data_IF_793506239354
#
_entry.id   IF_793506239354
#
_cell.length_a   1.000
_cell.length_b   1.000
_cell.length_c   1.000
_cell.angle_alpha   90.00
_cell.angle_beta   90.00
_cell.angle_gamma   90.00
#
_symmetry.space_group_name_H-M   'P 1'
#
loop_
_entity.id
_entity.type
_entity.pdbx_description
1 polymer ?
#
# COMPACT_ATOMS: atom_id res chain seq x y z
N UNK A 1 -46.27 6.51 -11.64
CA UNK A 1 -45.87 5.01 -11.98
C UNK A 1 -45.16 5.11 -13.36
N UNK A 2 -43.99 5.11 -13.24
CA UNK A 2 -43.43 5.58 -14.70
C UNK A 2 -42.95 4.44 -15.40
N UNK A 3 -43.30 4.96 -17.15
CA UNK A 3 -42.68 3.80 -18.30
C UNK A 3 -41.49 2.58 -17.46
N UNK A 4 -41.10 2.71 -16.65
CA UNK A 4 -39.42 1.87 -15.99
C UNK A 4 -40.36 0.35 -15.69
N UNK A 5 -41.72 0.69 -14.70
CA UNK A 5 -42.27 -0.68 -14.42
C UNK A 5 -42.68 -1.46 -15.88
N UNK A 6 -42.95 -1.07 -16.32
CA UNK A 6 -43.99 -1.80 -17.39
C UNK A 6 -42.80 -2.37 -18.22
N UNK A 7 -41.71 -1.80 -18.75
CA UNK A 7 -40.06 -2.67 -19.55
C UNK A 7 -39.93 -3.83 -18.67
N UNK A 8 -39.76 -3.62 -17.20
CA UNK A 8 -39.63 -5.15 -16.36
C UNK A 8 -40.59 -6.02 -16.22
N UNK A 9 -41.92 -5.66 -16.26
CA UNK A 9 -42.95 -6.80 -16.15
C UNK A 9 -43.08 -7.42 -17.40
N UNK A 10 -42.64 -6.68 -18.87
CA UNK A 10 -42.64 -7.57 -19.73
C UNK A 10 -41.65 -8.34 -20.19
N UNK A 11 -40.49 -8.32 -19.56
CA UNK A 11 -38.97 -9.43 -19.40
C UNK A 11 -38.65 -10.49 -18.75
N UNK A 12 -39.38 -10.15 -17.42
CA UNK A 12 -38.98 -10.94 -16.41
C UNK A 12 -41.16 -11.52 -15.49
N UNK A 13 -41.05 -13.41 -15.89
CA UNK A 13 -42.12 -13.57 -15.75
C UNK A 13 -42.71 -13.13 -14.17
N UNK A 14 -43.87 -13.30 -13.50
CA UNK A 14 -44.82 -13.14 -12.48
C UNK A 14 -43.43 -13.76 -11.32
N UNK A 15 -42.68 -13.05 -10.85
CA UNK A 15 -41.70 -13.38 -9.60
C UNK A 15 -40.39 -13.65 -9.96
N UNK A 16 -39.90 -13.40 -10.94
CA UNK A 16 -38.75 -13.36 -11.70
C UNK A 16 -37.90 -11.64 -11.11
N UNK A 17 -36.89 -11.93 -10.76
CA UNK A 17 -35.82 -9.96 -10.02
C UNK A 17 -35.20 -10.03 -11.36
N UNK A 18 -35.64 -8.71 -12.17
CA UNK A 18 -34.78 -8.33 -13.08
C UNK A 18 -34.23 -7.45 -12.67
N UNK A 19 -32.42 -7.72 -12.69
CA UNK A 19 -31.37 -6.67 -12.75
C UNK A 19 -30.46 -6.58 -13.71
N UNK A 20 -29.97 -5.62 -14.01
CA UNK A 20 -29.25 -5.10 -15.13
C UNK A 20 -27.51 -5.38 -14.56
N UNK A 21 -26.76 -6.29 -15.15
CA UNK A 21 -25.40 -6.49 -14.69
C UNK A 21 -24.27 -6.67 -15.63
N UNK A 22 -23.65 -7.50 -15.21
CA UNK A 22 -22.18 -7.29 -16.08
C UNK A 22 -21.91 -8.70 -15.91
N UNK A 23 -21.28 -9.35 -17.33
CA UNK A 23 -20.61 -10.74 -17.42
C UNK A 23 -19.78 -11.00 -16.47
N UNK A 24 -19.23 -12.31 -16.00
CA UNK A 24 -18.06 -12.44 -15.45
C UNK A 24 -16.62 -12.21 -15.65
N UNK A 25 -16.58 -11.57 -16.86
CA UNK A 25 -15.53 -11.34 -17.33
C UNK A 25 -15.49 -10.29 -18.72
N UNK A 26 -16.86 -9.77 -18.77
CA UNK A 26 -16.97 -8.65 -19.51
C UNK A 26 -17.85 -6.67 -19.16
N UNK A 27 -17.03 -5.97 -19.07
CA UNK A 27 -17.79 -4.53 -19.11
C UNK A 27 -19.08 -4.13 -19.93
N UNK A 28 -19.64 -5.29 -20.31
CA UNK A 28 -21.07 -4.87 -21.08
C UNK A 28 -22.45 -5.14 -20.48
N UNK A 29 -22.85 -4.00 -19.96
CA UNK A 29 -24.36 -3.82 -19.40
C UNK A 29 -25.57 -5.10 -20.16
N UNK A 30 -25.90 -6.21 -19.50
CA UNK A 30 -27.26 -6.97 -20.05
C UNK A 30 -28.08 -7.07 -19.10
N UNK A 31 -29.28 -7.69 -19.18
CA UNK A 31 -30.14 -8.13 -18.51
C UNK A 31 -29.67 -9.12 -17.81
N UNK A 32 -29.55 -9.49 -16.52
CA UNK A 32 -30.10 -10.42 -15.54
C UNK A 32 -31.81 -10.57 -14.64
N UNK A 33 -31.92 -12.11 -15.43
CA UNK A 33 -33.27 -12.38 -14.75
C UNK A 33 -32.26 -13.57 -13.98
N UNK A 34 -33.16 -13.31 -12.35
CA UNK A 34 -32.55 -14.54 -10.92
C UNK A 34 -30.98 -15.00 -11.16
N UNK A 35 -30.09 -13.63 -11.94
CA UNK A 35 -28.76 -14.40 -11.61
C UNK A 35 -28.18 -14.89 -13.50
N UNK A 36 -29.02 -14.99 -13.71
CA UNK A 36 -28.68 -15.13 -15.66
C UNK A 36 -29.19 -14.36 -16.72
N UNK A 37 -27.74 -14.49 -17.86
CA UNK A 37 -28.11 -13.65 -18.60
C UNK A 37 -29.20 -13.97 -19.73
N UNK A 38 -29.87 -13.58 -20.01
CA UNK A 38 -31.14 -13.32 -21.10
C UNK A 38 -30.53 -13.10 -22.40
N UNK A 39 -30.16 -14.07 -23.20
CA UNK A 39 -30.19 -13.54 -24.72
C UNK A 39 -30.68 -13.03 -25.59
N UNK A 40 -30.10 -11.65 -25.87
CA UNK A 40 -30.32 -10.77 -26.41
C UNK A 40 -30.48 -11.03 -28.29
N UNK A 41 -31.90 -11.70 -28.30
CA UNK A 41 -32.77 -11.69 -29.42
C UNK A 41 -32.78 -10.27 -30.09
N UNK A 42 -32.07 -9.94 -31.15
CA UNK A 42 -31.41 -8.50 -32.33
C UNK A 42 -33.03 -8.50 -32.39
N UNK A 43 -33.04 -6.97 -32.14
CA UNK A 43 -34.93 -6.74 -32.98
C UNK A 43 -35.81 -5.98 -31.91
N UNK A 44 -35.51 -5.68 -30.34
CA UNK A 44 -36.04 -4.79 -29.59
C UNK A 44 -34.78 -4.41 -28.02
N UNK A 45 -34.89 -3.07 -28.54
CA UNK A 45 -34.02 -2.75 -27.37
C UNK A 45 -35.00 -2.57 -25.88
N UNK A 46 -35.41 -3.58 -25.25
CA UNK A 46 -35.98 -3.32 -24.02
C UNK A 46 -35.94 -2.39 -23.39
N UNK A 47 -34.77 -1.92 -23.15
CA UNK A 47 -34.13 -1.11 -22.34
C UNK A 47 -33.23 -0.12 -22.57
N UNK A 48 -33.36 1.43 -22.45
CA UNK A 48 -32.09 2.56 -22.89
C UNK A 48 -31.63 3.04 -21.73
N UNK A 49 -30.28 2.11 -21.76
CA UNK A 49 -29.41 2.69 -20.66
C UNK A 49 -28.78 4.23 -20.95
N UNK A 50 -29.66 4.77 -22.28
CA UNK A 50 -28.54 6.37 -22.18
C UNK A 50 -29.60 7.31 -21.40
N UNK A 51 -31.03 7.48 -21.07
CA UNK A 51 -31.81 7.99 -20.51
C UNK A 51 -31.57 7.89 -19.03
N UNK A 52 -31.07 6.96 -18.59
CA UNK A 52 -31.72 6.87 -17.02
C UNK A 52 -29.06 6.95 -16.13
N UNK A 53 -29.97 7.33 -15.02
CA UNK A 53 -28.24 6.95 -13.86
C UNK A 53 -27.84 5.67 -13.54
N UNK A 54 -26.92 5.55 -13.19
CA UNK A 54 -27.01 4.50 -12.82
C UNK A 54 -25.27 4.65 -11.71
N UNK A 55 -25.92 3.13 -10.53
CA UNK A 55 -24.83 3.29 -10.00
C UNK A 55 -24.09 1.59 -9.99
N UNK A 56 -22.82 1.58 -10.11
CA UNK A 56 -22.44 0.48 -10.48
C UNK A 56 -22.07 -0.37 -9.30
N UNK A 57 -22.29 -1.55 -8.73
CA UNK A 57 -22.35 -2.13 -7.60
C UNK A 57 -20.71 -3.15 -7.68
N UNK A 58 -19.80 -1.86 -7.17
CA UNK A 58 -17.97 -2.84 -7.44
C UNK A 58 -18.17 -3.88 -6.32
N UNK A 59 -18.73 -3.65 -4.93
CA UNK A 59 -18.11 -4.78 -3.99
C UNK A 59 -19.50 -4.72 -3.39
N UNK A 60 -19.80 -5.61 -2.66
CA UNK A 60 -21.22 -5.66 -2.18
C UNK A 60 -21.99 -4.56 -1.40
N UNK A 61 -21.24 -3.77 -0.65
CA UNK A 61 -21.35 -2.67 0.10
C UNK A 61 -21.27 -1.35 -0.50
N UNK A 62 -20.35 -1.27 -1.94
CA UNK A 62 -19.60 -0.04 -2.77
C UNK A 62 -20.49 0.04 -4.12
N UNK A 63 -21.03 1.17 -4.27
CA UNK A 63 -21.17 1.98 -5.60
C UNK A 63 -20.28 2.35 -5.98
N UNK A 64 -19.99 2.68 -7.34
CA UNK A 64 -19.36 3.92 -8.01
C UNK A 64 -20.72 4.46 -8.90
N UNK A 65 -20.89 6.28 -9.06
CA UNK A 65 -21.78 6.54 -10.20
C UNK A 65 -21.18 6.05 -11.79
N UNK A 66 -21.81 5.53 -12.85
CA UNK A 66 -21.64 4.79 -13.89
C UNK A 66 -22.08 4.98 -14.98
N UNK A 67 -21.84 5.56 -16.18
CA UNK A 67 -22.44 5.39 -17.74
C UNK A 67 -22.78 4.32 -18.42
N UNK A 68 -23.65 3.53 -18.41
CA UNK A 68 -23.51 2.24 -19.42
C UNK A 68 -23.27 2.20 -20.30
N UNK A 69 -23.89 3.67 -21.58
CA UNK A 69 -23.39 3.80 -22.66
C UNK A 69 -21.95 4.22 -23.39
N UNK A 70 -21.19 4.29 -22.29
CA UNK A 70 -19.89 4.88 -22.68
C UNK A 70 -19.23 3.61 -21.74
N UNK A 71 -19.27 3.02 -21.28
CA UNK A 71 -18.19 2.01 -20.37
C UNK A 71 -17.49 0.95 -21.53
N UNK A 72 -17.76 1.15 -22.82
CA UNK A 72 -16.63 -0.13 -23.41
C UNK A 72 -16.06 1.02 -24.16
N UNK A 73 -16.06 2.20 -24.14
CA UNK A 73 -15.26 3.67 -24.72
C UNK A 73 -13.69 3.96 -23.63
N UNK A 74 -12.80 2.84 -24.90
CA UNK A 74 -11.22 3.67 -24.07
C UNK A 74 -11.14 5.46 -23.81
N UNK A 75 -11.84 6.20 -24.37
CA UNK A 75 -12.17 7.74 -24.15
C UNK A 75 -13.43 8.09 -23.61
N UNK A 76 -13.62 8.72 -22.54
CA UNK A 76 -14.33 9.14 -21.66
C UNK A 76 -15.30 10.24 -22.61
N UNK A 77 -16.48 10.18 -22.86
CA UNK A 77 -17.35 11.34 -23.39
C UNK A 77 -17.47 12.78 -23.16
N UNK A 78 -17.23 12.91 -22.25
CA UNK A 78 -16.41 14.32 -21.48
C UNK A 78 -14.97 14.37 -20.91
N UNK A 79 -14.74 15.18 -20.81
CA UNK A 79 -13.24 15.67 -19.73
C UNK A 79 -13.91 15.57 -18.60
N UNK A 80 -12.98 14.69 -16.97
CA UNK A 80 -13.38 15.23 -16.07
C UNK A 80 -13.03 16.21 -15.50
N UNK A 81 -13.03 16.72 -14.80
CA UNK A 81 -12.41 18.10 -14.17
C UNK A 81 -13.37 18.49 -13.01
N UNK A 82 -12.74 19.26 -12.36
CA UNK A 82 -13.35 19.90 -10.94
C UNK A 82 -13.94 21.32 -11.61
N UNK A 83 -15.18 21.11 -11.95
CA UNK A 83 -16.22 22.50 -12.00
C UNK A 83 -16.02 23.35 -10.95
N UNK A 84 -15.14 25.03 -11.67
CA UNK A 84 -14.56 25.75 -10.87
C UNK A 84 -15.76 26.79 -10.09
N UNK A 85 -16.73 26.74 -10.23
CA UNK A 85 -18.04 27.50 -9.82
C UNK A 85 -18.46 26.47 -8.80
N UNK A 86 -18.69 24.92 -8.82
CA UNK A 86 -19.12 24.18 -7.61
C UNK A 86 -18.49 23.94 -6.89
N UNK A 87 -16.97 23.52 -7.22
CA UNK A 87 -15.87 22.77 -6.78
C UNK A 87 -15.78 21.44 -6.84
N UNK A 88 -17.05 20.61 -7.37
CA UNK A 88 -17.28 19.45 -7.74
C UNK A 88 -16.93 19.09 -9.10
N UNK A 89 -16.94 17.69 -9.47
CA UNK A 89 -17.04 16.65 -10.69
C UNK A 89 -18.40 16.76 -10.76
N UNK A 90 -19.35 17.31 -12.05
CA UNK A 90 -20.34 16.92 -12.48
C UNK A 90 -20.55 15.78 -12.43
N UNK A 91 -21.74 15.25 -12.64
CA UNK A 91 -22.91 13.42 -12.29
C UNK A 91 -22.59 13.09 -13.70
N UNK A 92 -21.98 13.99 -14.93
CA UNK A 92 -21.91 13.17 -15.87
C UNK A 92 -20.27 12.62 -16.02
N UNK A 93 -19.38 13.47 -14.61
CA UNK A 93 -18.46 13.35 -14.57
C UNK A 93 -17.68 12.30 -14.01
N UNK A 94 -18.73 12.70 -13.13
CA UNK A 94 -18.05 11.49 -12.38
C UNK A 94 -18.95 9.91 -12.75
N UNK A 95 -19.80 9.81 -13.38
CA UNK A 95 -20.35 8.79 -14.00
C UNK A 95 -18.60 7.75 -15.05
N UNK A 96 -18.66 9.13 -15.89
CA UNK A 96 -17.21 8.78 -16.64
C UNK A 96 -16.42 8.17 -15.76
N UNK A 97 -15.68 9.04 -15.21
CA UNK A 97 -14.63 8.56 -14.08
C UNK A 97 -15.06 6.81 -13.34
N UNK A 98 -16.11 6.44 -13.21
CA UNK A 98 -16.40 5.15 -12.91
C UNK A 98 -16.05 4.28 -13.93
N UNK A 99 -16.70 4.51 -15.27
CA UNK A 99 -16.20 3.77 -16.17
C UNK A 99 -14.58 3.58 -16.31
N UNK A 100 -13.70 4.57 -15.98
CA UNK A 100 -12.80 4.25 -16.56
C UNK A 100 -11.99 3.74 -15.40
N UNK A 101 -12.76 3.49 -14.08
CA UNK A 101 -11.75 3.08 -12.66
C UNK A 101 -12.52 1.40 -13.08
N UNK A 102 -13.45 1.08 -13.43
CA UNK A 102 -13.93 -0.24 -13.92
C UNK A 102 -12.95 -1.27 -14.60
N UNK A 103 -13.06 -0.50 -16.16
CA UNK A 103 -12.08 -0.72 -17.26
C UNK A 103 -10.35 -1.11 -16.72
N UNK A 104 -9.99 -0.02 -16.08
CA UNK A 104 -8.78 -0.29 -15.24
C UNK A 104 -8.31 -1.27 -14.48
N UNK A 105 -9.67 -1.32 -13.55
CA UNK A 105 -9.08 -2.78 -12.46
C UNK A 105 -9.40 -3.80 -13.48
N UNK A 106 -10.08 -4.26 -14.00
CA UNK A 106 -10.08 -5.59 -14.91
C UNK A 106 -9.10 -5.30 -15.85
N UNK A 107 -8.53 -4.53 -16.47
CA UNK A 107 -7.05 -4.37 -16.78
C UNK A 107 -5.89 -4.67 -15.97
N UNK A 108 -6.16 -4.42 -14.58
CA UNK A 108 -4.90 -4.66 -13.90
C UNK A 108 -5.19 -6.21 -13.25
N UNK A 109 -6.64 -6.52 -13.10
CA UNK A 109 -6.82 -7.81 -13.26
C UNK A 109 -6.00 -9.04 -13.76
N UNK A 110 -5.61 -8.88 -15.05
CA UNK A 110 -5.33 -9.76 -16.08
C UNK A 110 -3.95 -9.95 -15.97
N UNK A 111 -3.32 -9.03 -15.63
CA UNK A 111 -1.98 -8.95 -15.30
C UNK A 111 -1.79 -9.37 -13.56
N UNK A 112 -2.50 -9.31 -13.25
CA UNK A 112 -1.76 -9.51 -11.59
C UNK A 112 -1.11 -10.91 -11.67
N UNK A 113 -2.07 -12.28 -12.58
CA UNK A 113 -1.11 -13.10 -12.35
C UNK A 113 0.54 -12.99 -13.10
N UNK A 114 0.67 -12.55 -13.72
CA UNK A 114 1.81 -12.80 -14.32
C UNK A 114 2.96 -11.56 -13.39
N UNK A 115 2.38 -10.57 -13.13
CA UNK A 115 3.34 -9.54 -11.73
C UNK A 115 3.36 -10.08 -10.37
N UNK A 116 2.52 -11.23 -10.11
CA UNK A 116 2.99 -11.88 -8.69
C UNK A 116 3.76 -13.29 -8.87
N UNK A 117 4.03 -13.41 -10.20
CA UNK A 117 4.95 -13.98 -10.66
C UNK A 117 6.94 -13.91 -10.54
N UNK A 118 6.48 -12.12 -11.27
CA UNK A 118 7.57 -11.53 -11.65
C UNK A 118 8.03 -11.20 -9.98
N UNK A 119 6.89 -10.88 -9.44
CA UNK A 119 7.79 -10.15 -7.66
C UNK A 119 7.84 -11.28 -6.98
N UNK A 120 7.10 -12.75 -7.24
CA UNK A 120 7.99 -14.05 -6.16
C UNK A 120 9.17 -14.16 -6.33
N UNK A 121 9.61 -14.29 -8.06
CA UNK A 121 10.79 -14.59 -8.46
C UNK A 121 12.06 -13.73 -8.06
N UNK A 122 11.80 -12.05 -7.66
CA UNK A 122 12.36 -11.29 -6.83
C UNK A 122 12.64 -11.27 -5.36
N UNK A 123 11.74 -11.89 -5.07
CA UNK A 123 11.93 -11.70 -3.52
C UNK A 123 11.42 -13.25 -3.38
N UNK A 124 12.42 -13.90 -3.42
CA UNK A 124 12.58 -15.39 -2.92
C UNK A 124 12.78 -15.54 -1.43
N UNK A 125 12.06 -16.30 -0.92
CA UNK A 125 12.05 -16.81 0.34
C UNK A 125 11.59 -15.92 1.32
N UNK A 126 10.37 -15.07 0.76
CA UNK A 126 10.01 -14.30 1.57
C UNK A 126 7.83 -14.95 1.66
N UNK A 127 7.41 -14.67 2.47
CA UNK A 127 5.97 -14.92 2.88
C UNK A 127 5.76 -13.38 2.13
N UNK A 128 5.13 -13.40 0.52
CA UNK A 128 3.86 -12.08 -0.28
C UNK A 128 2.87 -12.67 -0.43
N UNK A 129 2.33 -11.30 -0.39
CA UNK A 129 0.87 -10.93 -0.93
C UNK A 129 1.37 -10.44 -2.42
N UNK A 130 0.18 -10.23 -3.48
CA UNK A 130 0.39 -9.56 -4.74
C UNK A 130 -1.08 -9.27 -5.30
N UNK A 131 -1.76 -8.22 -5.26
CA UNK A 131 -3.34 -8.32 -5.82
C UNK A 131 -3.22 -6.77 -7.05
N UNK A 132 -4.26 -6.76 -7.62
CA UNK A 132 -4.42 -5.90 -8.32
C UNK A 132 -5.24 -4.84 -7.55
N UNK A 133 -5.36 -3.31 -8.11
CA UNK A 133 -6.18 -2.53 -7.39
C UNK A 133 -7.68 -2.80 -7.72
N UNK A 134 -8.58 -2.56 -6.83
CA UNK A 134 -9.90 -2.52 -7.62
C UNK A 134 -10.14 -1.16 -7.82
N UNK A 135 -11.42 -1.26 -8.63
CA UNK A 135 -12.45 0.22 -8.73
C UNK A 135 -12.47 0.78 -7.88
N UNK A 136 -13.17 0.88 -6.76
CA UNK A 136 -13.24 1.76 -6.27
C UNK A 136 -11.86 2.62 -5.67
N UNK A 137 -10.64 1.47 -4.95
CA UNK A 137 -10.03 2.56 -4.38
C UNK A 137 -8.83 3.52 -5.94
N UNK A 138 -9.29 2.64 -7.15
CA UNK A 138 -9.17 3.81 -8.33
C UNK A 138 -9.74 5.25 -8.70
N UNK A 139 -11.24 4.63 -8.04
CA UNK A 139 -12.30 5.84 -8.54
C UNK A 139 -11.84 6.78 -7.78
N UNK A 140 -11.95 6.78 -6.40
CA UNK A 140 -11.18 7.66 -4.75
C UNK A 140 -9.90 8.14 -5.02
N UNK A 141 -9.07 7.43 -5.60
CA UNK A 141 -7.81 8.00 -6.20
C UNK A 141 -8.07 8.83 -7.21
N UNK A 142 -8.31 9.01 -8.06
CA UNK A 142 -8.95 9.67 -8.96
C UNK A 142 -9.79 10.95 -8.88
N UNK A 143 -10.63 10.24 -8.65
CA UNK A 143 -11.37 11.89 -7.69
C UNK A 143 -11.08 12.66 -6.93
N UNK A 144 -10.31 12.38 -5.98
CA UNK A 144 -8.80 13.21 -5.24
C UNK A 144 -8.33 13.86 -5.78
N UNK A 145 -7.33 13.33 -7.14
CA UNK A 145 -6.47 14.28 -7.68
C UNK A 145 -7.35 14.85 -8.94
N UNK A 146 -8.67 15.10 -8.80
CA UNK A 146 -9.16 16.11 -9.93
C UNK A 146 -9.78 16.75 -8.93
N UNK A 147 -10.11 16.54 -7.78
CA UNK A 147 -10.96 17.61 -6.64
C UNK A 147 -9.94 18.51 -6.14
N UNK A 148 -9.11 17.62 -5.69
CA UNK A 148 -7.89 18.61 -4.75
C UNK A 148 -6.67 18.95 -5.66
N UNK A 149 -5.69 18.06 -6.82
CA UNK A 149 -5.21 18.72 -7.61
C UNK A 149 -5.27 19.11 -9.19
N UNK A 150 -6.26 19.92 -9.57
CA UNK A 150 -6.88 20.19 -10.24
C UNK A 150 -6.46 18.99 -11.63
N UNK A 151 -6.56 17.74 -11.67
CA UNK A 151 -6.23 17.17 -12.56
C UNK A 151 -7.47 17.15 -13.59
N UNK A 152 -7.10 17.01 -14.86
CA UNK A 152 -7.67 16.50 -15.73
C UNK A 152 -7.95 15.56 -16.44
N UNK A 153 -8.90 14.40 -16.26
CA UNK A 153 -8.85 13.09 -17.19
C UNK A 153 -9.26 13.11 -18.33
N UNK A 154 -8.56 12.49 -19.51
CA UNK A 154 -9.06 13.06 -21.12
C UNK A 154 -8.79 11.06 -21.60
N UNK A 155 -8.41 10.11 -20.91
CA UNK A 155 -8.27 8.95 -21.21
C UNK A 155 -8.08 7.96 -19.78
N UNK A 156 -7.99 6.54 -20.17
CA UNK A 156 -7.77 5.36 -19.81
C UNK A 156 -6.43 5.42 -19.56
N UNK A 157 -5.26 5.95 -20.07
CA UNK A 157 -3.95 5.81 -20.57
C UNK A 157 -3.42 7.06 -19.33
N UNK A 158 -4.61 8.03 -19.29
CA UNK A 158 -4.14 9.78 -18.87
C UNK A 158 -4.02 8.78 -17.30
N UNK A 159 -5.86 8.23 -16.94
CA UNK A 159 -6.50 8.00 -15.78
C UNK A 159 -4.85 6.45 -14.91
N UNK A 160 -4.64 5.87 -15.87
CA UNK A 160 -3.83 4.49 -15.79
C UNK A 160 -2.24 5.60 -14.73
N UNK A 161 -1.73 6.44 -15.40
CA UNK A 161 -0.51 7.26 -15.09
C UNK A 161 -1.01 8.00 -14.09
N UNK A 162 -1.89 8.70 -13.59
CA UNK A 162 -2.60 9.09 -12.65
C UNK A 162 -2.52 8.39 -11.14
N UNK A 163 -2.44 7.09 -11.38
CA UNK A 163 -2.68 5.51 -10.24
C UNK A 163 -1.67 5.66 -9.56
N UNK A 164 -0.65 5.47 -10.67
CA UNK A 164 0.87 5.19 -10.80
C UNK A 164 1.00 3.29 -9.57
N UNK A 165 0.03 2.58 -9.20
CA UNK A 165 0.17 1.46 -8.42
C UNK A 165 -0.95 0.60 -9.31
N UNK A 166 -1.01 -0.02 -10.16
CA UNK A 166 -1.66 -0.72 -10.60
C UNK A 166 -1.97 -2.05 -9.82
N UNK A 167 -0.45 -2.42 -9.48
CA UNK A 167 -0.36 -3.87 -8.84
C UNK A 167 -0.02 -3.56 -7.63
N UNK A 168 -0.11 -4.20 -6.50
CA UNK A 168 -0.09 -4.09 -5.30
C UNK A 168 0.81 -5.45 -4.62
N UNK A 169 1.75 -4.98 -4.02
CA UNK A 169 2.64 -6.13 -3.66
C UNK A 169 3.11 -6.31 -1.95
N UNK A 170 3.22 -7.17 -1.27
CA UNK A 170 3.58 -6.50 -0.34
C UNK A 170 4.65 -7.92 0.14
N UNK A 171 5.75 -8.21 0.93
CA UNK A 171 7.04 -9.17 1.58
C UNK A 171 6.83 -9.18 2.95
N UNK A 172 7.08 -9.81 3.71
CA UNK A 172 6.89 -10.18 4.92
C UNK A 172 8.38 -10.18 5.52
N UNK A 173 8.91 -9.48 6.12
CA UNK A 173 10.63 -10.05 6.51
C UNK A 173 10.39 -11.00 7.52
N UNK A 174 11.54 -11.75 7.75
CA UNK A 174 11.05 -12.48 9.00
C UNK A 174 11.57 -11.80 10.21
N UNK A 175 11.22 -12.17 11.13
CA UNK A 175 11.43 -11.36 12.61
C UNK A 175 13.12 -11.95 13.39
N UNK A 176 13.75 -11.23 13.84
CA UNK A 176 15.18 -11.64 14.74
C UNK A 176 14.47 -12.33 15.61
N UNK A 177 15.53 -13.00 16.20
CA UNK A 177 15.64 -13.90 17.72
C UNK A 177 16.69 -13.23 18.71
N UNK A 178 16.79 -14.00 19.73
CA UNK A 178 17.85 -13.76 20.88
C UNK A 178 19.15 -14.21 20.50
N UNK A 179 19.80 -15.01 19.21
CA UNK A 179 21.12 -14.90 18.77
C UNK A 179 21.24 -13.96 18.28
N UNK A 180 20.19 -13.45 17.31
CA UNK A 180 20.60 -12.11 16.56
C UNK A 180 21.03 -11.10 17.08
N UNK A 181 20.24 -10.42 18.46
CA UNK A 181 20.80 -9.74 19.66
C UNK A 181 22.37 -9.90 19.75
N UNK A 182 22.48 -11.13 20.05
CA UNK A 182 23.56 -11.71 20.96
C UNK A 182 25.28 -11.43 20.14
N UNK A 183 24.70 -11.67 18.40
CA UNK A 183 25.65 -11.13 17.30
C UNK A 183 25.73 -9.56 16.95
N UNK A 184 24.54 -9.74 16.79
CA UNK A 184 24.57 -7.61 16.99
C UNK A 184 25.57 -7.14 17.57
N UNK A 185 26.10 -7.77 18.84
CA UNK A 185 26.00 -6.94 20.22
C UNK A 185 27.43 -7.22 20.16
N UNK A 186 28.03 -8.01 19.74
CA UNK A 186 29.43 -9.08 19.57
C UNK A 186 30.54 -7.80 18.22
N UNK A 187 29.64 -7.81 17.34
CA UNK A 187 30.12 -6.95 16.10
C UNK A 187 30.18 -5.84 15.91
N UNK A 188 29.26 -5.38 16.66
CA UNK A 188 28.41 -3.87 16.47
C UNK A 188 29.56 -2.56 17.00
N UNK A 189 29.96 -2.35 16.18
CA UNK A 189 30.97 -0.80 16.57
C UNK A 189 30.30 0.63 16.56
N UNK A 190 30.43 1.13 17.66
CA UNK A 190 29.38 2.32 17.45
C UNK A 190 30.78 3.61 17.73
N UNK A 191 31.06 4.56 16.59
CA UNK A 191 32.30 5.10 16.83
C UNK A 191 33.74 4.67 16.60
N UNK A 192 33.71 3.72 15.61
CA UNK A 192 34.94 2.82 15.90
C UNK A 192 35.32 1.50 16.86
N UNK A 193 34.64 1.56 17.69
CA UNK A 193 34.50 1.09 19.22
C UNK A 193 33.34 -0.25 19.48
N UNK A 194 33.95 -1.11 20.09
CA UNK A 194 33.20 -2.05 20.14
C UNK A 194 32.38 -1.90 21.46
N UNK A 195 31.28 -2.68 21.62
CA UNK A 195 30.78 -2.54 23.09
C UNK A 195 31.70 -3.71 23.90
N UNK A 196 31.62 -2.90 24.92
CA UNK A 196 32.39 -3.41 25.90
C UNK A 196 31.54 -4.80 26.86
N UNK A 197 32.25 -5.61 26.92
CA UNK A 197 31.99 -7.05 27.95
C UNK A 197 30.37 -7.18 28.60
N UNK A 198 30.92 -5.60 29.32
CA UNK A 198 29.20 -5.39 30.54
C UNK A 198 28.66 -4.27 29.77
N UNK A 199 28.54 -3.67 28.74
CA UNK A 199 27.63 -3.47 27.94
C UNK A 199 26.95 -4.11 27.52
N UNK A 200 27.33 -5.15 26.79
CA UNK A 200 26.95 -6.10 25.98
C UNK A 200 25.54 -6.88 26.86
N UNK A 201 26.25 -7.06 28.71
CA UNK A 201 25.50 -7.81 29.16
C UNK A 201 24.07 -6.71 29.71
N UNK A 202 24.24 -5.62 29.47
CA UNK A 202 23.69 -4.74 30.31
C UNK A 202 22.81 -4.47 28.86
N UNK A 203 23.15 -4.26 27.80
CA UNK A 203 21.81 -4.41 26.40
C UNK A 203 21.37 -6.08 26.12
N UNK A 204 21.83 -6.61 26.42
CA UNK A 204 20.83 -7.92 26.40
C UNK A 204 20.31 -8.03 27.67
N UNK A 205 20.14 -7.88 29.01
CA UNK A 205 19.22 -7.49 29.94
C UNK A 205 18.02 -6.59 29.58
N UNK A 206 18.49 -5.50 28.69
CA UNK A 206 17.77 -4.41 28.19
C UNK A 206 16.61 -4.72 27.38
N UNK A 207 17.24 -6.04 26.60
CA UNK A 207 16.17 -6.32 25.27
C UNK A 207 15.42 -7.20 25.66
N UNK A 208 15.68 -8.19 27.00
CA UNK A 208 15.45 -9.48 27.35
C UNK A 208 14.29 -8.99 27.97
N UNK A 209 14.02 -7.31 28.64
CA UNK A 209 12.98 -6.86 29.35
C UNK A 209 13.68 -7.09 30.92
N UNK A 210 15.16 -7.54 31.18
CA UNK A 210 15.08 -7.53 32.77
C UNK A 210 15.32 -6.59 33.70
N UNK A 211 15.50 -6.72 34.68
CA UNK A 211 15.61 -5.10 35.86
C UNK A 211 16.92 -4.62 35.63
N UNK A 212 16.76 -4.02 35.66
CA UNK A 212 18.44 -2.63 35.25
C UNK A 212 18.44 -1.58 36.10
N UNK A 213 19.33 -1.51 37.02
CA UNK A 213 20.40 -0.42 37.75
C UNK A 213 19.60 0.81 37.39
N UNK A 214 19.78 2.20 37.76
CA UNK A 214 19.79 3.49 37.19
C UNK A 214 20.77 3.69 36.02
N UNK A 215 22.69 3.23 36.73
CA UNK A 215 23.46 3.26 36.34
C UNK A 215 23.14 1.99 34.98
N UNK A 216 23.18 1.18 34.65
CA UNK A 216 22.72 0.22 33.70
C UNK A 216 21.62 1.16 32.76
N UNK A 217 20.56 1.68 32.98
CA UNK A 217 19.70 2.00 32.46
C UNK A 217 20.32 3.25 31.42
N UNK A 218 21.19 3.90 32.24
CA UNK A 218 21.82 4.79 31.06
C UNK A 218 22.76 4.80 30.28
N UNK A 219 23.41 3.51 30.54
CA UNK A 219 23.95 2.69 29.37
C UNK A 219 23.17 2.10 28.26
N UNK A 220 22.01 1.57 28.59
CA UNK A 220 21.11 1.07 27.83
C UNK A 220 20.46 2.03 26.39
N UNK A 221 20.09 3.49 27.39
CA UNK A 221 19.88 4.23 26.69
C UNK A 221 20.64 5.32 25.57
N UNK A 222 22.23 5.19 26.23
CA UNK A 222 23.08 5.40 25.34
C UNK A 222 23.20 4.63 24.04
N UNK A 223 23.00 3.49 24.14
CA UNK A 223 22.87 2.51 22.93
C UNK A 223 21.99 1.83 22.33
N UNK A 224 20.89 1.98 23.12
CA UNK A 224 19.37 1.20 22.72
C UNK A 224 19.25 1.31 20.82
N UNK A 225 19.50 2.89 20.50
CA UNK A 225 19.06 3.30 19.17
C UNK A 225 20.24 2.56 18.40
N UNK A 226 21.54 2.52 18.20
CA UNK A 226 22.66 2.43 17.40
C UNK A 226 22.19 0.79 17.78
N UNK A 227 21.89 -0.03 18.30
CA UNK A 227 21.79 -1.37 18.09
C UNK A 227 20.40 -1.87 17.73
N UNK A 228 19.06 -1.31 17.88
CA UNK A 228 18.18 -1.24 17.09
C UNK A 228 17.94 -1.31 15.44
N UNK A 229 19.23 -0.08 15.21
CA UNK A 229 19.63 0.21 13.62
C UNK A 229 20.33 -0.73 13.05
N UNK A 230 21.30 -1.06 13.76
CA UNK A 230 21.97 -2.38 13.35
C UNK A 230 21.42 -3.81 13.17
N UNK A 231 20.66 -3.68 14.09
CA UNK A 231 19.13 -5.24 13.54
C UNK A 231 17.91 -5.03 12.92
N UNK A 232 17.85 -3.56 12.88
CA UNK A 232 16.84 -3.46 11.20
C UNK A 232 18.13 -3.53 10.06
N UNK A 233 19.09 -3.33 10.10
CA UNK A 233 19.59 -3.09 8.43
C UNK A 233 20.22 -4.91 8.70
N UNK A 234 20.20 -5.55 9.68
CA UNK A 234 20.29 -7.20 9.66
C UNK A 234 19.11 -7.50 9.19
N UNK A 235 17.83 -7.43 9.99
CA UNK A 235 16.69 -7.91 9.22
C UNK A 235 16.65 -7.54 7.68
N UNK A 236 16.53 -6.48 7.57
CA UNK A 236 16.34 -6.01 5.79
C UNK A 236 17.55 -6.09 4.97
N UNK A 237 18.83 -6.45 5.17
CA UNK A 237 19.75 -6.53 4.21
C UNK A 237 19.20 -7.97 3.16
N UNK A 238 18.78 -9.01 3.33
CA UNK A 238 18.50 -10.27 2.53
C UNK A 238 17.49 -9.58 1.22
N UNK A 239 16.44 -8.37 1.75
CA UNK A 239 15.45 -7.84 0.69
C UNK A 239 16.34 -6.90 -0.02
N UNK A 240 17.22 -5.76 0.61
CA UNK A 240 17.84 -4.39 0.16
C UNK A 240 18.75 -5.44 -1.16
N UNK A 241 19.49 -6.99 -0.67
CA UNK A 241 20.25 -7.42 -1.73
C UNK A 241 19.83 -7.70 -2.52
N UNK A 242 18.20 -8.27 -2.75
CA UNK A 242 17.70 -8.76 -3.80
C UNK A 242 16.73 -7.39 -4.97
N UNK A 243 16.37 -6.52 -4.15
CA UNK A 243 16.60 -5.24 -4.87
C UNK A 243 17.80 -4.94 -5.28
N UNK A 244 18.41 -4.70 -5.18
CA UNK A 244 20.04 -4.32 -5.83
C UNK A 244 20.81 -4.60 -6.47
N UNK A 245 20.25 -6.68 -6.87
CA UNK A 245 20.67 -7.36 -7.97
C UNK A 245 19.91 -6.86 -8.59
N UNK A 246 18.70 -7.21 -8.39
CA UNK A 246 17.32 -6.93 -9.49
C UNK A 246 17.65 -6.17 -10.25
N UNK A 247 18.07 -4.96 -9.52
CA UNK A 247 18.25 -3.60 -10.13
C UNK A 247 19.21 -3.22 -11.06
N UNK A 248 20.49 -3.59 -10.61
CA UNK A 248 21.98 -4.29 -11.23
C UNK A 248 21.88 -4.83 -12.78
N UNK A 249 20.66 -6.06 -12.68
CA UNK A 249 20.59 -7.02 -13.62
C UNK A 249 20.13 -6.49 -14.48
N UNK A 250 19.30 -5.40 -13.88
CA UNK A 250 18.08 -4.55 -15.20
C UNK A 250 19.18 -3.29 -16.12
N UNK A 251 20.05 -2.75 -15.45
CA UNK A 251 20.85 -2.02 -15.51
C UNK A 251 22.13 -2.58 -17.09
N UNK A 252 22.46 -3.72 -16.31
CA UNK A 252 23.22 -4.81 -17.01
C UNK A 252 22.39 -4.63 -18.61
N UNK A 253 21.21 -5.80 -18.24
CA UNK A 253 20.14 -5.78 -19.58
C UNK A 253 19.93 -4.76 -20.54
N UNK A 254 20.13 -3.50 -20.02
CA UNK A 254 20.00 -2.44 -20.50
C UNK A 254 21.18 -1.31 -21.13
N UNK A 255 22.20 -2.10 -21.12
CA UNK A 255 23.83 -1.34 -21.43
C UNK A 255 23.71 -0.19 -20.34
N UNK A 256 23.10 0.07 -19.68
CA UNK A 256 23.33 1.08 -18.79
C UNK A 256 25.04 1.49 -17.96
N UNK A 257 25.21 -0.04 -17.90
CA UNK A 257 26.45 -0.41 -16.54
C UNK A 257 26.89 -1.78 -17.11
N UNK A 258 28.17 -1.24 -17.02
CA UNK A 258 28.77 -3.18 -16.61
C UNK A 258 29.35 -3.65 -15.52
N UNK A 259 29.60 -5.21 -15.41
CA UNK A 259 30.05 -5.60 -14.11
C UNK A 259 31.65 -5.20 -13.69
N UNK A 260 32.12 -4.86 -14.78
CA UNK A 260 33.28 -4.32 -14.23
C UNK A 260 33.02 -2.84 -14.00
N UNK A 261 32.36 -2.16 -13.87
CA UNK A 261 31.83 -0.76 -13.58
C UNK A 261 31.60 -0.93 -11.95
N UNK A 262 30.51 -2.12 -11.62
CA UNK A 262 30.05 -2.08 -10.77
C UNK A 262 30.82 -2.93 -9.84
N UNK A 263 32.35 -3.20 -10.21
CA UNK A 263 33.25 -4.13 -9.21
C UNK A 263 34.19 -3.10 -8.52
N UNK A 264 34.32 -1.83 -9.25
CA UNK A 264 35.20 -0.91 -9.42
C UNK A 264 34.73 0.72 -8.73
N UNK A 265 33.22 0.25 -8.31
CA UNK A 265 31.77 1.35 -7.61
C UNK A 265 32.12 0.87 -5.98
N UNK A 266 31.54 1.38 -4.92
CA UNK A 266 31.05 1.64 -3.81
C UNK A 266 29.86 0.38 -3.32
N UNK A 267 29.38 -0.36 -4.58
CA UNK A 267 28.56 -1.39 -4.16
C UNK A 267 29.27 -2.73 -3.08
N UNK A 268 28.36 -2.93 -2.37
CA UNK A 268 29.09 -4.07 -1.54
C UNK A 268 29.70 -5.26 -2.40
N UNK A 269 30.29 -6.22 -1.79
CA UNK A 269 30.99 -7.21 -2.35
C UNK A 269 30.06 -8.43 -1.89
N UNK A 270 29.59 -8.58 -1.12
CA UNK A 270 28.05 -9.56 -1.17
C UNK A 270 27.76 -9.45 -2.24
N UNK A 271 26.24 -8.51 -2.67
CA UNK A 271 25.86 -7.84 -3.46
C UNK A 271 26.13 -8.05 -5.74
N UNK A 272 27.45 -7.77 -5.37
CA UNK A 272 28.81 -8.01 -6.80
C UNK A 272 28.38 -9.70 -6.58
N UNK A 273 29.12 -10.34 -5.61
CA UNK A 273 28.73 -11.58 -5.40
C UNK A 273 27.45 -12.13 -6.27
N UNK A 274 26.29 -12.13 -5.48
CA UNK A 274 25.26 -12.33 -6.04
C UNK A 274 24.77 -12.35 -6.93
N UNK A 275 25.23 -10.88 -8.53
CA UNK A 275 25.32 -10.63 -9.55
C UNK A 275 26.08 -11.61 -10.42
N UNK A 276 26.99 -11.89 -10.03
CA UNK A 276 27.79 -12.55 -10.36
C UNK A 276 27.76 -14.08 -10.77
N UNK A 277 27.04 -14.49 -9.27
CA UNK A 277 26.74 -16.07 -9.58
C UNK A 277 25.42 -16.56 -9.57
N UNK A 278 24.25 -15.71 -9.53
CA UNK A 278 23.44 -15.51 -9.36
C UNK A 278 22.41 -15.75 -11.17
N UNK A 279 22.51 -16.94 -11.07
CA UNK A 279 21.54 -17.55 -12.27
C UNK A 279 19.79 -17.47 -12.62
N UNK A 280 19.47 -16.60 -13.64
CA UNK A 280 17.98 -16.17 -14.17
C UNK A 280 17.86 -15.56 -12.78
N UNK A 281 18.10 -14.62 -12.53
CA UNK A 281 18.31 -12.96 -11.71
C UNK A 281 17.21 -12.12 -12.87
N UNK A 282 15.86 -12.00 -11.89
CA UNK A 282 14.79 -11.18 -12.42
C UNK A 282 15.27 -9.79 -12.66
N UNK A 283 14.97 -9.07 -13.50
CA UNK A 283 15.40 -7.83 -13.56
C UNK A 283 14.16 -7.11 -12.83
N UNK A 284 14.92 -6.01 -12.27
CA UNK A 284 13.78 -4.67 -11.26
C UNK A 284 13.98 -3.56 -11.78
N UNK A 285 13.29 -2.97 -12.30
CA UNK A 285 13.36 -1.35 -12.76
C UNK A 285 12.61 -0.44 -11.65
N UNK A 286 13.52 0.19 -10.50
CA UNK A 286 12.86 0.92 -9.75
C UNK A 286 12.55 2.66 -9.83
N UNK A 287 10.99 3.08 -9.75
CA UNK A 287 10.71 4.50 -10.16
C UNK A 287 11.06 5.39 -8.79
N UNK A 288 10.46 5.27 -7.63
CA UNK A 288 10.78 5.63 -6.28
C UNK A 288 11.06 4.69 -5.06
N UNK A 289 11.93 5.18 -3.78
CA UNK A 289 11.28 4.53 -3.14
C UNK A 289 11.01 5.48 -2.00
N UNK A 290 10.14 4.89 -1.25
CA UNK A 290 9.80 5.62 0.21
C UNK A 290 9.82 4.95 1.79
N UNK A 291 11.16 5.31 2.35
CA UNK A 291 11.17 4.68 3.38
C UNK A 291 10.68 5.03 4.77
N UNK A 292 9.54 5.61 4.87
CA UNK A 292 8.51 5.77 6.02
C UNK A 292 9.07 5.50 7.18
N UNK A 293 8.25 6.23 8.38
CA UNK A 293 8.85 6.33 9.57
C UNK A 293 8.19 6.82 11.09
N UNK A 294 7.58 6.87 11.91
CA UNK A 294 7.57 7.59 12.54
C UNK A 294 8.74 8.20 13.34
N UNK A 295 8.39 9.51 13.95
CA UNK A 295 9.15 10.51 14.65
C UNK A 295 10.25 10.07 15.25
N UNK A 296 9.86 9.47 15.90
CA UNK A 296 11.16 8.34 16.66
C UNK A 296 11.70 7.09 16.09
N UNK A 297 10.47 6.38 15.46
CA UNK A 297 10.61 5.02 14.79
C UNK A 297 12.15 4.92 14.50
N UNK A 298 12.14 3.47 14.16
CA UNK A 298 13.21 2.46 13.58
C UNK A 298 12.82 2.08 12.43
N UNK A 299 13.40 2.98 11.33
CA UNK A 299 12.99 2.55 9.85
C UNK A 299 13.49 1.23 9.65
N UNK A 300 13.23 0.44 8.23
CA UNK A 300 12.75 -0.63 7.67
C UNK A 300 14.80 -0.53 6.85
N UNK A 301 14.66 0.12 5.93
CA UNK A 301 15.90 0.70 4.98
C UNK A 301 16.67 1.59 6.15
N UNK A 302 18.10 1.33 6.40
CA UNK A 302 19.35 2.12 7.50
C UNK A 302 19.39 3.32 6.26
N UNK A 303 20.28 4.19 6.90
CA UNK A 303 21.05 4.70 6.64
C UNK A 303 22.61 3.91 5.28
N UNK A 304 22.83 3.00 6.06
CA UNK A 304 24.01 2.18 4.97
C UNK A 304 23.15 1.89 3.80
N UNK A 305 22.27 1.21 3.68
CA UNK A 305 21.58 0.51 3.06
C UNK A 305 21.24 1.86 1.79
N UNK A 306 20.96 2.60 2.13
CA UNK A 306 20.28 3.93 1.36
C UNK A 306 21.46 4.72 0.62
N UNK A 307 22.97 4.27 1.19
CA UNK A 307 23.50 4.92 0.38
C UNK A 307 24.21 3.86 -0.48
N UNK A 308 24.21 2.20 -0.47
CA UNK A 308 24.44 1.28 -0.88
C UNK A 308 23.29 1.55 -2.14
N UNK A 309 21.94 2.20 -2.10
CA UNK A 309 20.93 2.28 -3.47
C UNK A 309 21.44 3.41 -3.85
N UNK A 310 21.78 4.54 -3.08
CA UNK A 310 22.32 5.90 -4.18
C UNK A 310 23.80 5.55 -4.88
N UNK A 311 24.31 4.72 -4.48
CA UNK A 311 25.59 4.31 -5.04
C UNK A 311 25.13 3.29 -6.31
N UNK A 312 24.35 2.86 -6.31
CA UNK A 312 23.07 1.90 -7.29
C UNK A 312 22.61 2.88 -8.37
N UNK A 313 22.13 3.40 -8.29
CA UNK A 313 22.10 5.19 -9.12
C UNK A 313 22.68 5.70 -9.35
N UNK A 314 24.26 5.44 -9.14
CA UNK A 314 25.47 6.42 -9.66
C UNK A 314 26.01 5.69 -10.74
N UNK A 315 26.17 4.49 -10.27
CA UNK A 315 26.76 3.12 -11.44
C UNK A 315 26.41 3.24 -12.49
N UNK A 316 24.75 3.07 -12.23
CA UNK A 316 23.65 3.01 -13.15
C UNK A 316 23.54 3.52 -14.10
N UNK A 317 23.74 5.38 -13.49
CA UNK A 317 22.98 6.47 -14.05
C UNK A 317 21.30 6.36 -14.13
N UNK A 318 21.00 5.59 -13.51
CA UNK A 318 19.40 5.14 -13.22
C UNK A 318 18.78 6.12 -11.99
N UNK A 319 18.55 7.46 -12.02
CA UNK A 319 18.18 8.01 -10.74
C UNK A 319 16.34 7.64 -10.70
N UNK A 320 16.39 7.85 -9.59
CA UNK A 320 14.62 7.94 -8.51
C UNK A 320 14.70 8.51 -7.37
N UNK A 321 13.52 9.09 -7.38
CA UNK A 321 13.35 9.58 -6.23
C UNK A 321 13.46 8.57 -4.60
N UNK A 322 13.64 8.83 -3.73
CA UNK A 322 14.40 8.73 -2.06
C UNK A 322 13.87 9.37 -1.43
N UNK A 323 12.55 9.03 -0.86
CA UNK A 323 12.02 9.69 0.54
C UNK A 323 12.77 8.59 1.67
N UNK A 324 12.90 9.16 2.46
CA UNK A 324 13.79 9.04 3.80
C UNK A 324 14.03 9.96 4.88
N UNK A 325 14.22 9.25 5.74
CA UNK A 325 14.58 10.44 7.01
C UNK A 325 15.93 10.09 7.49
N UNK A 326 17.36 10.61 7.51
CA UNK A 326 18.24 10.18 7.39
C UNK A 326 18.57 10.26 8.71
N UNK A 327 19.33 9.30 9.03
CA UNK A 327 19.73 9.56 10.68
C UNK A 327 21.17 10.34 10.41
N UNK A 328 22.08 10.20 9.78
CA UNK A 328 23.33 10.82 9.38
C UNK A 328 23.04 11.99 8.90
N UNK A 329 24.07 13.16 9.51
CA UNK A 329 24.20 14.63 8.55
C UNK A 329 24.24 14.39 7.67
N UNK A 330 25.45 13.59 7.24
CA UNK A 330 26.16 13.27 5.56
C UNK A 330 24.92 13.28 4.63
N UNK A 331 23.71 12.83 5.17
CA UNK A 331 22.65 12.64 4.12
C UNK A 331 21.70 13.74 4.06
N UNK A 332 21.54 14.40 5.21
CA UNK A 332 20.41 15.46 5.78
C UNK A 332 20.67 16.99 4.44
N UNK A 333 21.57 17.13 3.83
CA UNK A 333 21.84 17.99 3.00
C UNK A 333 21.20 17.47 1.69
N UNK A 334 20.71 16.36 1.59
CA UNK A 334 20.46 16.17 0.08
C UNK A 334 19.26 15.47 0.15
N UNK A 335 18.04 15.43 1.15
CA UNK A 335 17.03 15.13 1.75
C UNK A 335 15.81 15.45 2.31
N UNK A 336 16.51 17.13 2.62
CA UNK A 336 15.42 17.83 3.04
C UNK A 336 13.91 18.28 2.96
N UNK A 337 13.56 18.72 1.86
CA UNK A 337 12.01 18.33 1.44
C UNK A 337 11.87 16.70 1.32
N UNK A 338 12.34 16.01 1.18
CA UNK A 338 11.88 14.66 1.19
C UNK A 338 11.48 13.98 2.62
N UNK A 339 12.55 14.48 3.11
CA UNK A 339 12.30 13.80 4.88
C UNK A 339 11.19 14.61 5.44
N UNK A 340 10.40 15.27 5.62
CA UNK A 340 9.32 15.80 6.18
C UNK A 340 7.96 14.91 5.39
N UNK A 341 8.73 14.17 4.43
CA UNK A 341 7.07 13.30 3.65
C UNK A 341 7.64 12.16 3.90
N UNK A 342 8.79 11.58 4.54
CA UNK A 342 9.50 10.14 5.04
C UNK A 342 8.60 10.02 6.61
N UNK A 343 8.61 11.24 7.79
CA UNK A 343 7.97 11.23 8.75
C UNK A 343 6.80 11.16 8.59
N UNK A 344 5.54 10.06 9.83
CA UNK A 344 4.64 9.78 10.19
C UNK A 344 3.88 10.18 11.21
N UNK A 345 2.81 10.88 11.31
CA UNK A 345 2.72 11.55 12.57
C UNK A 345 2.19 10.24 13.53
N UNK A 346 1.64 8.96 12.87
CA UNK A 346 0.81 8.07 13.40
C UNK A 346 2.32 7.18 13.63
N UNK A 347 3.19 7.30 13.23
CA UNK A 347 4.49 6.05 13.72
C UNK A 347 4.36 5.34 12.07
N UNK A 348 3.48 5.22 10.95
CA UNK A 348 3.61 4.51 10.07
C UNK A 348 5.12 4.43 9.64
N UNK A 349 5.77 2.95 9.99
CA UNK A 349 6.59 2.65 9.21
C UNK A 349 6.79 1.21 7.91
N UNK A 350 7.27 2.04 7.04
CA UNK A 350 7.57 0.61 6.22
C UNK A 350 8.56 1.16 5.02
N UNK A 351 9.39 -0.16 4.66
CA UNK A 351 9.80 0.39 3.25
C UNK A 351 8.73 0.25 1.89
N UNK A 352 8.59 0.98 0.76
CA UNK A 352 7.97 0.88 -0.19
C UNK A 352 8.47 1.32 -1.48
N UNK A 353 8.83 0.46 -1.97
CA UNK A 353 8.94 0.85 -3.65
C UNK A 353 8.02 1.18 -5.09
N UNK A 354 8.16 1.82 -5.54
CA UNK A 354 7.20 1.70 -6.95
C UNK A 354 8.32 1.25 -8.21
N UNK A 355 7.42 0.29 -8.98
CA UNK A 355 8.36 -0.75 -10.31
C UNK A 355 7.71 -0.70 -11.19
N UNK A 356 8.32 -0.61 -12.78
CA UNK A 356 7.57 -1.15 -13.52
C UNK A 356 7.81 -2.37 -13.98
N UNK A 357 7.13 -3.36 -13.99
CA UNK A 357 6.64 -4.78 -14.01
C UNK A 357 7.38 -5.17 -15.68
N UNK A 358 8.12 -6.13 -16.06
CA UNK A 358 8.20 -6.86 -17.53
C UNK A 358 7.20 -6.24 -18.39
N UNK A 359 6.05 -6.29 -17.96
CA UNK A 359 4.80 -6.08 -19.30
C UNK A 359 4.67 -4.29 -19.28
N UNK A 360 5.44 -3.51 -18.40
CA UNK A 360 4.95 -2.20 -18.28
C UNK A 360 3.69 -2.02 -17.17
N UNK A 361 3.63 -2.70 -16.51
CA UNK A 361 2.37 -2.45 -15.61
C UNK A 361 3.03 -1.84 -14.04
N UNK A 362 2.75 -0.59 -13.33
CA UNK A 362 3.38 -0.52 -12.14
C UNK A 362 2.84 -0.92 -11.47
N UNK A 363 3.92 -1.85 -10.67
CA UNK A 363 3.86 -2.15 -9.13
C UNK A 363 4.45 -0.75 -8.00
N UNK A 364 3.51 -1.27 -6.25
CA UNK A 364 4.05 -0.55 -5.56
C UNK A 364 4.11 -2.21 -4.76
N UNK A 365 5.27 -1.92 -4.01
CA UNK A 365 5.76 -2.87 -3.23
C UNK A 365 6.11 -2.29 -2.23
N UNK A 366 5.48 -3.21 -0.58
CA UNK A 366 5.76 -2.59 0.68
C UNK A 366 6.97 -3.62 0.88
N UNK A 367 8.01 -3.57 2.13
CA UNK A 367 9.01 -4.21 2.90
C UNK A 367 8.55 -3.87 4.26
N UNK A 368 7.99 -4.82 4.75
CA UNK A 368 7.57 -4.35 5.88
C UNK A 368 8.03 -5.94 6.83
N UNK A 369 7.77 -5.96 8.68
CA UNK A 369 7.49 -7.09 9.35
C UNK A 369 6.16 -7.42 9.30
N UNK A 370 5.86 -8.56 10.41
CA UNK A 370 4.87 -9.55 10.51
C UNK A 370 3.49 -8.88 11.46
N UNK A 371 3.83 -7.97 11.99
CA UNK A 371 3.04 -6.98 12.76
C UNK A 371 1.81 -6.61 12.32
N UNK A 372 0.89 -6.80 12.85
CA UNK A 372 -0.93 -7.24 12.11
C UNK A 372 -0.63 -5.31 12.09
N UNK A 373 -0.50 -4.19 12.89
CA UNK A 373 -0.79 -3.30 12.80
C UNK A 373 -0.67 -2.72 11.53
N UNK A 374 0.09 -3.10 11.02
CA UNK A 374 0.72 -2.41 9.05
C UNK A 374 -0.73 -2.73 7.97
N UNK A 375 -1.62 -3.68 8.90
CA UNK A 375 -2.83 -3.71 8.17
C UNK A 375 -4.13 -3.14 8.69
N UNK A 376 -3.75 -2.45 9.57
CA UNK A 376 -4.98 -1.47 10.24
C UNK A 376 -4.83 -0.27 10.69
N UNK A 377 -3.76 0.14 10.72
CA UNK A 377 -3.11 2.29 11.03
C UNK A 377 -3.77 2.71 10.34
N UNK A 378 -4.56 2.11 9.16
CA UNK A 378 -4.55 3.18 8.00
C UNK A 378 -6.45 3.60 8.04
N UNK A 379 -6.88 2.52 9.19
CA UNK A 379 -8.38 3.23 9.70
C UNK A 379 -8.51 4.35 10.17
N UNK A 380 -7.31 5.17 10.79
CA UNK A 380 -7.37 6.10 11.70
C UNK A 380 -7.94 7.19 10.97
N UNK A 381 -6.64 6.82 9.93
CA UNK A 381 -6.22 8.17 8.97
C UNK A 381 -7.18 8.37 8.06
N UNK A 382 -7.92 7.24 7.22
CA UNK A 382 -9.34 6.98 6.20
C UNK A 382 -10.61 7.35 7.04
N UNK A 383 -10.89 7.32 7.93
CA UNK A 383 -11.56 7.64 9.02
C UNK A 383 -11.48 9.66 9.16
N UNK A 384 -10.39 10.07 9.61
CA UNK A 384 -10.27 11.50 9.78
C UNK A 384 -10.46 12.14 8.51
N UNK A 385 -9.76 11.17 7.48
CA UNK A 385 -10.17 12.11 6.05
C UNK A 385 -12.02 11.75 4.90
N UNK A 386 -12.66 10.84 5.98
CA UNK A 386 -13.52 10.72 5.12
C UNK A 386 -13.89 10.00 4.29
N UNK A 387 -13.04 9.26 3.94
CA UNK A 387 -12.57 8.35 2.35
C UNK A 387 -13.70 7.54 2.43
N UNK A 388 -14.29 7.10 1.43
CA UNK A 388 -15.44 6.32 0.97
C UNK A 388 -14.89 4.77 1.04
N UNK A 389 -13.18 4.54 1.68
CA UNK A 389 -12.83 2.85 2.04
C UNK A 389 -12.84 2.43 3.06
N UNK A 390 -13.45 2.65 3.45
CA UNK A 390 -13.91 1.62 5.39
C UNK A 390 -15.60 1.35 5.18
N UNK A 391 -15.68 0.60 5.13
CA UNK A 391 -17.58 -0.62 5.71
C UNK A 391 -18.09 0.53 7.02
N UNK A 392 -18.92 0.11 7.04
CA UNK A 392 -19.75 0.65 7.75
C UNK A 392 -19.98 0.00 9.25
N UNK A 393 -18.96 -1.55 9.19
CA UNK A 393 -18.33 -1.94 10.52
C UNK A 393 -18.14 -1.01 11.17
N UNK A 394 -17.27 -0.19 10.37
CA UNK A 394 -16.51 0.74 10.82
C UNK A 394 -16.86 2.04 11.68
N UNK A 395 -18.29 2.62 11.39
CA UNK A 395 -19.25 3.54 11.68
C UNK A 395 -18.89 4.33 12.97
N UNK A 396 -18.76 3.57 14.13
CA UNK A 396 -18.76 4.00 15.42
C UNK A 396 -17.19 4.77 15.97
N UNK A 397 -16.11 4.02 14.92
CA UNK A 397 -14.75 4.30 15.01
C UNK A 397 -14.56 5.57 14.41
N UNK A 398 -14.97 5.54 13.14
CA UNK A 398 -15.16 6.78 12.39
C UNK A 398 -15.51 8.03 13.07
N UNK A 399 -16.70 8.06 13.95
CA UNK A 399 -17.16 9.24 14.30
C UNK A 399 -16.71 9.53 15.98
N UNK A 400 -15.83 8.00 16.41
CA UNK A 400 -15.01 8.59 17.66
C UNK A 400 -14.13 9.14 17.45
N UNK A 401 -12.75 9.22 15.78
CA UNK A 401 -11.86 9.23 15.71
C UNK A 401 -12.11 10.89 15.10
N UNK A 402 -13.71 11.32 14.50
CA UNK A 402 -14.09 12.63 14.13
C UNK A 402 -14.08 13.36 15.22
N UNK A 403 -14.70 13.12 16.26
CA UNK A 403 -14.84 13.96 17.54
C UNK A 403 -13.43 14.08 18.48
N UNK A 404 -12.45 13.59 18.07
CA UNK A 404 -11.32 14.28 18.59
C UNK A 404 -10.73 15.87 18.08
N UNK A 405 -10.71 16.33 19.06
CA UNK A 405 -9.89 17.61 19.06
C UNK A 405 -8.29 17.30 18.40
N UNK A 406 -7.87 18.28 17.68
CA UNK A 406 -6.59 18.34 16.74
C UNK A 406 -5.66 18.04 18.05
N UNK A 407 -5.85 18.11 19.05
CA UNK A 407 -4.36 18.00 20.43
C UNK A 407 -5.40 16.58 20.79
N UNK A 408 -6.30 16.29 20.80
CA UNK A 408 -6.55 15.03 20.93
C UNK A 408 -6.30 13.55 19.96
N UNK A 409 -6.24 14.61 18.57
CA UNK A 409 -5.43 13.61 17.83
C UNK A 409 -4.25 12.96 17.78
N UNK A 410 -3.25 14.28 18.23
CA UNK A 410 -2.04 14.78 18.19
C UNK A 410 -1.73 13.64 19.47
N UNK A 411 -2.36 13.55 20.31
CA UNK A 411 -2.16 12.23 21.23
C UNK A 411 -2.47 11.03 21.17
N UNK A 412 -3.21 10.53 20.35
CA UNK A 412 -3.87 9.62 19.63
C UNK A 412 -2.56 8.99 18.77
N UNK A 413 -2.72 9.93 18.10
CA UNK A 413 -1.19 9.43 17.01
C UNK A 413 0.37 9.30 17.84
N UNK A 414 0.48 9.60 19.21
CA UNK A 414 1.44 9.22 19.77
C UNK A 414 1.25 7.83 20.17
N UNK A 415 -0.27 7.32 20.94
CA UNK A 415 -0.71 5.81 20.88
C UNK A 415 -0.32 4.50 19.94
N UNK A 416 -0.96 5.53 18.43
CA UNK A 416 -0.43 5.00 17.14
C UNK A 416 0.95 4.13 16.92
N UNK A 417 1.85 5.42 17.18
CA UNK A 417 3.03 5.38 16.69
C UNK A 417 4.00 4.30 18.06
N UNK A 418 2.62 4.12 19.19
CA UNK A 418 4.06 3.37 20.31
C UNK A 418 3.66 1.89 20.08
N UNK A 419 2.63 1.78 18.98
CA UNK A 419 1.69 0.36 18.77
C UNK A 419 2.89 -0.26 17.46
N UNK A 420 3.41 1.00 16.72
CA UNK A 420 4.47 0.28 15.88
C UNK A 420 5.68 0.21 16.49
N UNK A 421 5.87 0.99 17.03
CA UNK A 421 7.45 0.82 17.68
C UNK A 421 7.26 -0.78 18.70
N UNK A 422 5.92 -1.38 19.30
CA UNK A 422 6.06 -2.47 19.82
C UNK A 422 6.44 -3.42 18.91
N UNK A 423 5.37 -3.44 17.52
CA UNK A 423 5.54 -4.17 16.88
C UNK A 423 6.55 -4.33 15.93
N UNK A 424 7.48 -3.34 15.71
CA UNK A 424 8.97 -3.32 15.30
C UNK A 424 9.75 -3.67 16.57
N UNK A 425 9.92 -3.85 17.73
CA UNK A 425 10.28 -4.09 18.56
C UNK A 425 10.53 -5.71 18.38
N UNK A 426 9.39 -6.09 18.30
CA UNK A 426 9.54 -7.94 18.52
C UNK A 426 9.86 -8.50 16.81
N UNK A 427 9.64 -7.53 15.94
CA UNK A 427 10.36 -7.94 14.67
C UNK A 427 11.73 -8.00 14.16
N UNK A 428 12.31 -7.02 15.51
CA UNK A 428 14.34 -7.12 15.53
C UNK A 428 14.28 -7.91 16.56
N UNK A 429 13.58 -9.10 17.45
CA UNK A 429 13.25 -9.83 18.33
C UNK A 429 14.03 -9.32 19.83
N UNK A 430 13.46 -8.17 20.33
CA UNK A 430 13.42 -7.39 21.13
C UNK A 430 11.74 -7.63 22.01
N UNK A 431 12.37 -7.49 23.10
CA UNK A 431 10.75 -8.04 24.25
C UNK A 431 10.34 -6.48 24.95
N UNK A 432 9.40 -6.36 24.35
CA UNK A 432 8.34 -4.81 24.49
C UNK A 432 7.05 -5.05 25.29
N UNK A 433 6.75 -4.49 25.31
CA UNK A 433 5.46 -4.18 26.37
C UNK A 433 4.19 -3.47 25.34
N UNK A 434 3.42 -4.08 25.49
CA UNK A 434 2.08 -3.70 24.69
C UNK A 434 1.74 -2.08 25.13
N UNK A 435 1.84 -1.05 24.39
CA UNK A 435 0.76 0.15 24.44
C UNK A 435 -0.56 0.16 25.20
N UNK A 436 -0.87 0.48 25.99
CA UNK A 436 -2.16 1.05 26.32
C UNK A 436 -2.78 2.03 26.10
N UNK A 437 -4.09 1.66 25.74
CA UNK A 437 -4.96 3.10 25.32
C UNK A 437 -4.98 4.09 26.27
N UNK A 438 -4.83 5.17 25.73
CA UNK A 438 -4.95 6.66 27.02
C UNK A 438 -6.32 6.00 27.80
N UNK A 439 -6.43 6.19 28.95
CA UNK A 439 -8.23 6.50 29.37
C UNK A 439 -9.19 7.61 29.20
N UNK A 440 -8.50 8.36 28.41
CA UNK A 440 -9.35 9.66 28.25
C UNK A 440 -10.15 9.23 26.60
N UNK A 441 -9.37 8.25 25.98
CA UNK A 441 -9.78 8.00 24.92
C UNK A 441 -10.93 6.95 24.78
N UNK A 442 -11.84 6.92 23.86
CA UNK A 442 -12.87 5.93 23.90
C UNK A 442 -12.47 4.17 23.41
N UNK A 443 -12.54 3.11 24.23
CA UNK A 443 -12.18 1.74 23.75
C UNK A 443 -11.99 1.66 22.45
N UNK A 444 -13.27 2.29 22.03
CA UNK A 444 -13.15 1.34 20.74
C UNK A 444 -12.26 1.65 19.48
N UNK A 445 -11.13 3.03 19.80
CA UNK A 445 -9.90 3.51 20.02
C UNK A 445 -8.85 2.80 19.90
N UNK A 446 -9.00 1.18 20.57
CA UNK A 446 -7.26 0.66 20.44
C UNK A 446 -7.20 -0.23 19.49
N UNK A 447 -5.99 -0.74 19.72
CA UNK A 447 -5.57 -1.49 18.48
C UNK A 447 -6.18 -2.63 18.58
N UNK A 448 -6.75 -3.11 19.37
CA UNK A 448 -7.42 -4.47 19.61
C UNK A 448 -8.96 -4.46 18.93
N UNK A 449 -9.03 -3.52 19.14
CA UNK A 449 -10.39 -2.87 18.84
C UNK A 449 -10.32 -3.09 17.49
N UNK A 450 -9.14 -2.26 16.64
CA UNK A 450 -8.82 -1.82 15.46
C UNK A 450 -8.82 -3.44 14.51
N UNK A 451 -8.05 -3.90 15.35
CA UNK A 451 -7.92 -5.37 14.61
C UNK A 451 -8.93 -6.22 15.12
N UNK A 452 -9.90 -5.91 15.56
CA UNK A 452 -11.00 -6.98 15.26
C UNK A 452 -12.22 -6.14 14.25
N UNK A 453 -12.41 -4.81 14.28
CA UNK A 453 -12.99 -4.52 12.98
C UNK A 453 -12.74 -4.76 11.74
N UNK A 454 -11.43 -4.94 11.22
CA UNK A 454 -10.71 -4.92 10.59
C UNK A 454 -11.15 -6.65 10.29
N UNK A 455 -11.25 -7.79 10.94
CA UNK A 455 -11.25 -8.70 10.79
C UNK A 455 -12.52 -9.38 10.71
N UNK A 456 -13.65 -8.35 11.27
CA UNK A 456 -15.12 -8.56 11.15
C UNK A 456 -15.32 -7.97 9.65
N UNK A 457 -14.74 -7.04 9.41
CA UNK A 457 -15.13 -6.39 7.70
C UNK A 457 -14.39 -7.15 7.13
N UNK A 458 -12.86 -7.57 6.93
CA UNK A 458 -12.89 -8.97 6.02
C UNK A 458 -13.73 -10.46 5.91
N UNK A 459 -14.32 -10.67 7.05
CA UNK A 459 -15.14 -12.05 7.16
C UNK A 459 -16.29 -11.55 6.30
N UNK A 460 -16.69 -10.41 6.27
CA UNK A 460 -17.84 -9.58 5.69
C UNK A 460 -17.91 -9.52 4.40
N UNK A 461 -16.55 -8.74 4.29
CA UNK A 461 -16.61 -8.80 2.74
C UNK A 461 -16.15 -10.01 1.91
N UNK A 462 -15.59 -10.95 2.72
CA UNK A 462 -15.48 -12.73 1.74
C UNK A 462 -16.56 -13.05 1.76
N UNK A 463 -17.56 -13.32 2.75
CA UNK A 463 -18.92 -13.88 3.06
C UNK A 463 -19.80 -13.06 1.82
N UNK A 464 -20.13 -11.73 1.73
CA UNK A 464 -20.76 -11.26 0.89
C UNK A 464 -20.11 -11.73 -0.79
N UNK A 465 -19.18 -11.50 -0.89
CA UNK A 465 -18.31 -11.71 -2.51
C UNK A 465 -18.64 -13.55 -2.82
N UNK A 466 -18.94 -14.31 -2.02
CA UNK A 466 -18.98 -15.91 -2.16
C UNK A 466 -20.63 -15.78 -3.32
N UNK A 467 -21.23 -15.33 -2.82
CA UNK A 467 -22.68 -15.08 -3.46
C UNK A 467 -23.02 -13.63 -4.62
N UNK A 468 -21.85 -12.37 -4.63
CA UNK A 468 -21.67 -11.32 -5.20
C UNK A 468 -21.80 -11.55 -7.02
N UNK A 469 -22.46 -10.91 -7.48
CA UNK A 469 -22.38 -10.74 -8.80
C UNK A 469 -22.52 -8.91 -9.00
N UNK A 470 -21.95 -8.23 -9.75
CA UNK A 470 -21.44 -6.89 -9.83
C UNK A 470 -22.45 -6.61 -10.90
N UNK A 471 -23.17 -5.66 -10.56
CA UNK A 471 -24.51 -5.11 -11.36
C UNK A 471 -24.49 -3.74 -11.33
N UNK A 472 -25.59 -3.30 -12.00
CA UNK A 472 -25.99 -1.48 -12.05
C UNK A 472 -27.45 -1.85 -11.41
N UNK A 473 -27.26 -0.81 -10.72
CA UNK A 473 -28.74 0.17 -9.39
C UNK A 473 -29.10 1.32 -10.50
N UNK A 474 -30.21 1.31 -10.62
CA UNK A 474 -30.80 2.81 -11.29
C UNK A 474 -31.02 3.49 -10.34
N UNK A 475 -30.52 5.27 -10.40
CA UNK A 475 -30.68 6.19 -9.51
C UNK A 475 -31.76 6.77 -9.95
N UNK A 476 -32.61 6.90 -8.62
CA UNK A 476 -34.22 7.63 -8.81
C UNK A 476 -33.52 9.23 -8.90
#
# INVERSE_FOLDING_TARGET
MGLTSVIAKNVAKTGEKLVIGFGKSKVKPNILVNGEFLGFKQGKKIFDFSKHNFEFQVKPDISIPFAPSTINQTKPTLRIYKNALTGKIDQAGQAELGNISVRLAESFEQVAGAAKEEISSIFKGYELSVRSKGANSIYSKLEKKVLEKGKVIRSDAAASKLIGDAIGGRILMPNLTAKDITQTLKTLKIQNKNLTAEEQKIMQKYFSKEALSAEEMKVAQKYSRAVKLALAEKQSAPAVNQIMVSSLQSAINSGATTIEQIEKSGISKEVIAQLKNGKNITPLKITELNNYTGTDGIPYFTDSQIAQIKEMQAVTGNYFDIITRPESARFKGALTPLENKAIKASGYTTAQFNAVLKDGSLAEIQIRGKGPFGEVEHIAYDSRQGKNTLSHVYDDYKDAVKKLSPEDYDDYNKYLSACYDYYRDIELGIKSSKPKLPAKFNQILSEENMIKLHNIDDAEQNAKKLNFQQHLKIVA
#
